data_IF_866912413217
#
_entry.id   IF_866912413217
#
_cell.length_a   1.000
_cell.length_b   1.000
_cell.length_c   1.000
_cell.angle_alpha   90.00
_cell.angle_beta   90.00
_cell.angle_gamma   90.00
#
_symmetry.space_group_name_H-M   'P 1'
#
loop_
_entity.id
_entity.type
_entity.pdbx_description
1 polymer ?
#
# COMPACT_ATOMS: atom_id res chain seq x y z
N UNK A 1 -42.00 15.11 -19.27
CA UNK A 1 -41.27 14.71 -19.17
C UNK A 1 -39.87 15.56 -18.59
N UNK A 2 -40.26 16.92 -18.61
CA UNK A 2 -38.85 17.90 -17.96
C UNK A 2 -38.75 17.17 -16.54
N UNK A 3 -40.20 17.12 -15.47
CA UNK A 3 -40.16 17.08 -13.70
C UNK A 3 -39.64 15.64 -13.37
N UNK A 4 -39.58 14.50 -14.33
CA UNK A 4 -38.53 12.90 -14.02
C UNK A 4 -37.24 13.07 -14.12
N UNK A 5 -36.27 13.88 -14.90
CA UNK A 5 -35.08 14.21 -14.95
C UNK A 5 -34.77 15.24 -13.81
N UNK A 6 -35.25 16.10 -13.30
CA UNK A 6 -34.76 16.52 -12.46
C UNK A 6 -34.75 15.95 -10.91
N UNK A 7 -35.71 14.75 -10.81
CA UNK A 7 -35.54 14.03 -9.50
C UNK A 7 -34.42 13.29 -9.89
N UNK A 8 -34.37 12.56 -10.91
CA UNK A 8 -33.13 11.38 -10.74
C UNK A 8 -31.74 12.34 -10.85
N UNK A 9 -31.65 13.73 -11.41
CA UNK A 9 -30.07 14.37 -11.16
C UNK A 9 -30.59 14.29 -9.41
N UNK A 10 -31.31 14.78 -8.92
CA UNK A 10 -30.89 15.08 -7.13
C UNK A 10 -31.47 13.85 -6.33
N UNK A 11 -31.85 12.61 -7.00
CA UNK A 11 -31.64 11.25 -6.23
C UNK A 11 -29.97 10.84 -6.40
N UNK A 12 -29.42 11.56 -7.77
CA UNK A 12 -27.99 10.66 -8.20
C UNK A 12 -27.08 11.64 -6.94
N UNK A 13 -27.30 12.85 -7.06
CA UNK A 13 -26.19 13.68 -5.97
C UNK A 13 -26.42 13.23 -4.86
N UNK A 14 -27.68 12.98 -4.15
CA UNK A 14 -28.01 12.53 -2.85
C UNK A 14 -27.04 11.26 -2.34
N UNK A 15 -27.34 10.25 -3.32
CA UNK A 15 -26.16 8.68 -3.28
C UNK A 15 -24.76 9.11 -3.20
N UNK A 16 -24.45 10.34 -3.99
CA UNK A 16 -22.88 10.58 -4.08
C UNK A 16 -22.72 11.75 -2.81
N UNK A 17 -23.26 12.40 -2.18
CA UNK A 17 -23.05 12.92 -1.52
C UNK A 17 -23.16 11.79 0.38
N UNK A 18 -23.74 10.71 0.25
CA UNK A 18 -23.87 9.91 1.51
C UNK A 18 -22.92 9.40 1.35
N UNK A 19 -22.34 8.63 0.24
CA UNK A 19 -21.11 7.66 0.07
C UNK A 19 -20.00 8.37 0.43
N UNK A 20 -19.84 9.85 0.21
CA UNK A 20 -18.20 10.70 0.32
C UNK A 20 -18.81 10.71 1.87
N UNK A 21 -19.85 10.80 2.34
CA UNK A 21 -19.74 11.18 3.78
C UNK A 21 -19.16 10.05 4.94
N UNK A 22 -19.92 8.83 4.49
CA UNK A 22 -19.69 7.81 4.83
C UNK A 22 -18.17 7.05 5.13
N UNK A 23 -17.80 7.49 3.47
CA UNK A 23 -16.26 6.70 3.31
C UNK A 23 -15.02 7.87 4.17
N UNK A 24 -15.77 9.20 4.81
CA UNK A 24 -15.08 10.31 5.38
C UNK A 24 -14.87 9.51 6.73
N UNK A 25 -16.49 9.00 6.96
CA UNK A 25 -16.17 8.60 8.77
C UNK A 25 -15.80 7.37 8.92
N UNK A 26 -15.64 6.00 8.15
CA UNK A 26 -14.69 4.93 8.14
C UNK A 26 -13.84 5.28 8.71
N UNK A 27 -12.93 6.11 7.87
CA UNK A 27 -12.00 6.73 8.30
C UNK A 27 -11.45 7.50 9.51
N UNK A 28 -12.19 8.35 9.81
CA UNK A 28 -12.12 8.80 11.58
C UNK A 28 -12.33 7.93 12.59
N UNK A 29 -13.06 6.84 12.07
CA UNK A 29 -13.05 5.73 13.20
C UNK A 29 -12.34 5.28 13.38
N UNK A 30 -11.41 4.10 12.28
CA UNK A 30 -10.01 3.57 12.33
C UNK A 30 -9.36 4.41 12.71
N UNK A 31 -8.50 5.75 12.55
CA UNK A 31 -7.77 6.70 13.02
C UNK A 31 -7.77 6.58 14.67
N UNK A 32 -8.90 6.95 15.21
CA UNK A 32 -9.28 6.48 16.48
C UNK A 32 -8.73 5.13 17.46
N UNK A 33 -9.37 3.97 16.58
CA UNK A 33 -9.10 2.77 16.96
C UNK A 33 -7.90 2.36 17.16
N UNK A 34 -7.65 1.75 18.59
CA UNK A 34 -6.10 1.39 18.86
C UNK A 34 -5.49 -0.10 18.12
N UNK A 35 -4.59 0.17 18.01
CA UNK A 35 -3.90 -1.13 17.08
C UNK A 35 -3.65 -2.55 18.16
N UNK A 36 -3.85 -3.41 17.60
CA UNK A 36 -3.90 -4.92 18.22
C UNK A 36 -3.52 -5.66 17.51
N UNK A 37 -1.84 -5.78 18.34
CA UNK A 37 -1.21 -7.16 17.63
C UNK A 37 -1.73 -8.39 17.36
N UNK A 38 -1.46 -8.97 16.45
CA UNK A 38 -2.10 -10.35 16.02
C UNK A 38 -0.57 -11.12 15.66
N UNK A 39 -0.92 -12.31 15.55
CA UNK A 39 0.22 -13.08 14.97
C UNK A 39 -0.29 -13.43 13.37
N UNK A 40 0.93 -13.56 12.59
CA UNK A 40 1.15 -13.56 11.01
C UNK A 40 -0.01 -14.40 10.91
N UNK A 41 -0.60 -16.06 11.52
CA UNK A 41 -1.20 -16.45 11.24
C UNK A 41 -2.77 -16.13 11.24
N UNK A 42 -3.20 -15.08 11.82
CA UNK A 42 -4.18 -14.56 12.43
C UNK A 42 -4.80 -13.53 11.29
N UNK A 43 -4.38 -13.10 9.60
CA UNK A 43 -4.23 -12.13 8.94
C UNK A 43 -5.54 -13.33 7.77
N UNK A 44 -6.87 -12.97 8.45
CA UNK A 44 -8.23 -13.18 7.69
C UNK A 44 -8.43 -12.64 6.67
N UNK A 45 -7.78 -11.74 5.74
CA UNK A 45 -7.63 -11.05 4.23
C UNK A 45 -7.43 -12.52 3.58
N UNK A 46 -7.95 -12.65 2.54
CA UNK A 46 -7.56 -13.38 1.23
C UNK A 46 -6.37 -12.40 0.70
N UNK A 47 -5.04 -13.03 0.24
CA UNK A 47 -3.89 -12.27 -0.17
C UNK A 47 -4.43 -11.94 -1.68
N UNK A 48 -4.87 -12.48 -2.69
CA UNK A 48 -5.17 -12.10 -4.13
C UNK A 48 -5.97 -10.67 -4.06
N UNK A 49 -7.15 -11.06 -2.74
CA UNK A 49 -8.28 -9.78 -3.01
C UNK A 49 -7.54 -8.68 -2.44
N UNK A 50 -6.76 -8.85 -1.53
CA UNK A 50 -5.90 -8.16 -0.53
C UNK A 50 -5.06 -7.20 -1.26
N UNK A 51 -3.90 -7.90 -2.28
CA UNK A 51 -2.71 -7.52 -3.03
C UNK A 51 -3.25 -6.65 -4.33
N UNK A 52 -4.56 -7.53 -4.65
CA UNK A 52 -4.80 -7.15 -6.43
C UNK A 52 -5.96 -6.37 -6.52
N UNK A 53 -6.96 -6.76 -5.58
CA UNK A 53 -8.45 -5.88 -5.69
C UNK A 53 -7.93 -4.70 -4.80
N UNK A 54 -7.78 -4.56 -3.68
CA UNK A 54 -7.48 -3.42 -2.50
C UNK A 54 -6.73 -3.06 -2.58
N UNK A 55 -5.19 -3.11 -3.27
CA UNK A 55 -3.93 -2.59 -3.24
C UNK A 55 -3.35 -2.67 -1.81
N UNK A 56 -2.08 -2.35 -1.64
CA UNK A 56 -1.68 -2.07 -0.76
C UNK A 56 -0.82 -0.79 -1.16
N UNK A 57 -0.13 -0.55 0.42
CA UNK A 57 0.46 0.38 0.32
C UNK A 57 2.03 0.03 1.51
N UNK A 58 3.11 -0.03 0.52
CA UNK A 58 4.81 0.04 1.04
C UNK A 58 5.30 1.58 1.37
N UNK A 59 6.10 1.26 2.63
CA UNK A 59 6.69 2.34 3.45
C UNK A 59 8.14 1.58 3.74
N UNK A 60 9.15 2.68 3.93
CA UNK A 60 10.09 2.12 3.70
C UNK A 60 11.01 3.90 4.31
N UNK A 61 11.70 3.50 5.35
CA UNK A 61 12.18 5.18 5.98
C UNK A 61 12.34 5.24 7.73
N UNK A 62 12.62 6.50 8.13
CA UNK A 62 11.98 6.90 9.59
C UNK A 62 11.52 8.25 9.17
N UNK A 63 11.07 8.76 10.54
CA UNK A 63 10.40 10.03 11.04
C UNK A 63 11.61 10.98 10.21
N UNK A 64 10.93 11.64 9.38
CA UNK A 64 11.73 12.88 8.67
C UNK A 64 12.63 12.59 7.35
N UNK A 65 12.48 11.18 7.10
CA UNK A 65 13.25 10.88 6.29
C UNK A 65 12.64 9.45 5.07
N UNK A 66 11.31 9.54 4.69
CA UNK A 66 10.55 8.38 4.58
C UNK A 66 9.91 8.37 2.89
N UNK A 67 9.21 7.61 2.83
CA UNK A 67 8.93 7.37 1.40
C UNK A 67 7.52 6.40 1.09
N UNK A 68 6.62 6.65 0.83
CA UNK A 68 5.57 5.54 0.53
C UNK A 68 5.46 5.05 -1.09
N UNK A 69 4.42 4.39 -1.55
CA UNK A 69 3.87 3.90 -2.45
C UNK A 69 2.51 2.89 -2.63
N UNK A 70 1.54 3.15 -3.47
CA UNK A 70 0.65 1.63 -3.90
C UNK A 70 1.30 0.69 -4.49
N UNK A 71 0.94 -0.52 -4.04
CA UNK A 71 1.21 -1.97 -4.58
C UNK A 71 0.46 -2.49 -4.90
N UNK A 72 0.12 -3.73 -6.01
CA UNK A 72 -0.63 -4.26 -6.14
C UNK A 72 -0.16 -5.72 -6.99
N UNK A 73 1.50 -6.05 -6.36
CA UNK A 73 1.98 -6.99 -6.69
C UNK A 73 2.42 -7.79 -5.96
N UNK A 74 2.16 -8.70 -5.06
CA UNK A 74 3.26 -9.25 -3.82
C UNK A 74 2.44 -10.83 -3.71
N UNK A 75 3.58 -11.24 -2.45
CA UNK A 75 2.69 -12.31 -1.78
C UNK A 75 3.21 -12.64 -0.51
N UNK A 76 2.43 -13.59 0.23
CA UNK A 76 2.82 -13.75 1.48
C UNK A 76 2.84 -15.10 1.69
N UNK A 77 3.35 -15.51 2.48
CA UNK A 77 3.55 -17.16 2.45
C UNK A 77 4.71 -17.16 3.38
N UNK A 78 5.76 -18.52 3.54
CA UNK A 78 6.64 -19.01 4.71
C UNK A 78 8.01 -19.20 3.87
N UNK A 79 9.42 -18.79 4.59
CA UNK A 79 10.63 -19.25 3.81
C UNK A 79 11.47 -19.24 4.95
N UNK A 80 12.34 -20.62 5.00
CA UNK A 80 13.39 -20.62 6.25
C UNK A 80 12.41 -20.65 7.15
N UNK A 81 11.26 -21.62 8.04
CA UNK A 81 10.55 -21.34 8.74
C UNK A 81 10.13 -19.88 9.26
N UNK A 82 9.82 -19.21 8.58
CA UNK A 82 9.44 -17.51 8.62
C UNK A 82 8.41 -17.25 7.83
N UNK A 83 7.56 -16.52 8.75
CA UNK A 83 6.21 -15.88 7.55
C UNK A 83 6.90 -14.78 7.05
N UNK A 84 6.51 -14.86 5.94
CA UNK A 84 7.34 -13.82 4.99
C UNK A 84 6.37 -13.32 3.63
N UNK A 85 6.55 -11.66 4.00
CA UNK A 85 5.94 -10.64 2.62
C UNK A 85 6.74 -10.03 1.87
N UNK A 86 6.38 -10.59 0.63
CA UNK A 86 7.56 -10.07 -0.57
C UNK A 86 6.47 -9.15 -1.25
N UNK A 87 7.61 -8.06 -1.92
CA UNK A 87 7.23 -7.11 -2.63
C UNK A 87 8.21 -6.74 -3.80
N UNK A 88 7.45 -6.40 -4.71
CA UNK A 88 8.03 -5.93 -5.57
C UNK A 88 7.82 -4.19 -6.10
N UNK A 89 9.18 -3.55 -5.74
CA UNK A 89 9.55 -1.91 -6.05
C UNK A 89 10.15 -2.28 -7.71
N UNK A 90 9.77 -1.02 -8.29
CA UNK A 90 10.44 -0.79 -9.51
C UNK A 90 11.75 0.60 -9.45
N UNK A 91 12.34 -0.03 -10.18
CA UNK A 91 13.78 1.02 -9.64
C UNK A 91 13.63 2.28 -10.12
N UNK A 92 12.48 2.72 -10.85
CA UNK A 92 12.32 4.17 -11.12
C UNK A 92 11.69 4.53 -10.22
N UNK A 93 10.84 3.85 -8.98
CA UNK A 93 10.26 4.32 -7.89
C UNK A 93 11.12 5.30 -6.91
N UNK A 94 10.74 6.64 -6.32
CA UNK A 94 11.26 7.04 -5.60
C UNK A 94 11.33 6.06 -4.02
N UNK A 95 10.60 5.27 -4.20
CA UNK A 95 10.46 4.61 -3.07
C UNK A 95 11.60 2.94 -3.12
N UNK A 96 11.70 3.01 -3.94
CA UNK A 96 13.32 1.88 -4.27
C UNK A 96 13.99 2.66 -3.58
N UNK A 97 14.69 3.52 -3.40
CA UNK A 97 15.60 4.30 -2.63
C UNK A 97 15.67 3.42 -1.20
N UNK A 98 14.67 3.99 -0.78
CA UNK A 98 14.30 3.96 0.44
C UNK A 98 14.18 2.49 1.08
N UNK A 99 13.95 1.61 0.27
CA UNK A 99 13.85 -0.04 0.12
C UNK A 99 15.54 -0.29 0.11
N UNK A 100 16.50 0.47 -0.47
CA UNK A 100 17.69 -0.31 -0.35
C UNK A 100 18.38 0.15 1.10
N UNK A 101 18.38 1.35 1.52
CA UNK A 101 19.17 2.36 2.28
C UNK A 101 18.26 1.58 3.91
N UNK A 102 17.52 1.07 3.95
CA UNK A 102 16.76 0.45 5.23
C UNK A 102 16.52 -0.88 5.36
N UNK A 103 16.80 -1.35 6.54
CA UNK A 103 16.77 -2.90 7.11
C UNK A 103 15.27 -3.29 6.97
N UNK A 104 14.17 -2.47 7.25
CA UNK A 104 12.72 -2.58 7.59
C UNK A 104 12.18 -2.03 6.66
N UNK A 105 10.89 -2.71 5.81
CA UNK A 105 9.82 -2.11 5.32
C UNK A 105 8.08 -2.15 6.18
N UNK A 106 7.37 -1.22 6.02
CA UNK A 106 6.04 -2.07 6.53
C UNK A 106 5.00 -2.29 5.08
N UNK A 107 4.36 -2.85 4.96
CA UNK A 107 2.61 -3.01 4.59
C UNK A 107 1.59 -2.78 5.00
N UNK A 108 0.96 -2.15 4.51
CA UNK A 108 -0.10 -1.58 4.87
C UNK A 108 -1.46 -2.05 3.60
N UNK A 109 -2.67 -1.93 4.78
CA UNK A 109 -3.95 -1.92 3.91
C UNK A 109 -4.82 -1.19 4.51
N UNK A 110 -5.31 -0.72 3.40
CA UNK A 110 -6.68 0.35 4.06
C UNK A 110 -8.17 0.00 3.78
N UNK A 111 -9.04 0.21 4.21
CA UNK A 111 -10.20 0.09 3.57
C UNK A 111 -10.58 0.14 2.45
N UNK A 112 -11.78 -0.14 1.73
CA UNK A 112 -12.31 0.13 0.63
C UNK A 112 -12.19 1.37 0.47
N UNK A 113 -13.09 2.29 1.39
CA UNK A 113 -12.89 3.57 1.01
C UNK A 113 -11.95 4.67 0.64
N UNK A 114 -10.80 3.66 1.12
CA UNK A 114 -9.51 5.00 0.43
C UNK A 114 -8.89 4.25 -0.26
N UNK A 115 -9.45 4.06 -1.02
CA UNK A 115 -9.29 3.49 -2.62
C UNK A 115 -8.60 4.68 -3.65
N UNK A 116 -9.37 5.63 -2.95
CA UNK A 116 -8.70 6.69 -4.56
C UNK A 116 -7.62 7.34 -3.76
N UNK A 117 -7.58 6.98 -2.34
CA UNK A 117 -6.01 7.80 -1.70
C UNK A 117 -5.02 6.57 -2.08
N UNK A 118 -4.74 5.25 -2.27
CA UNK A 118 -4.14 4.47 -2.76
C UNK A 118 -3.57 5.16 -4.25
N UNK A 119 -4.87 5.06 -5.27
CA UNK A 119 -4.85 5.22 -6.63
C UNK A 119 -3.34 6.74 -6.60
N UNK A 120 -4.00 7.91 -5.89
CA UNK A 120 -2.86 8.94 -5.84
C UNK A 120 -1.50 8.76 -5.47
N UNK A 121 -1.30 7.91 -4.41
CA UNK A 121 -0.37 7.69 -4.03
C UNK A 121 0.88 6.67 -4.78
N UNK A 122 -0.25 5.75 -6.00
CA UNK A 122 0.35 5.16 -6.91
C UNK A 122 1.15 6.10 -8.19
N UNK A 123 0.18 7.15 -8.26
CA UNK A 123 0.49 8.22 -9.86
C UNK A 123 1.55 9.01 -9.19
N UNK A 124 1.47 9.18 -8.18
CA UNK A 124 2.54 10.43 -7.95
C UNK A 124 4.26 10.24 -7.08
N UNK A 125 4.93 10.75 -7.21
CA UNK A 125 6.53 10.78 -6.96
C UNK A 125 7.00 11.46 -5.35
N UNK A 126 7.03 11.21 -4.56
CA UNK A 126 7.73 11.97 -3.41
C UNK A 126 9.16 12.61 -3.86
N UNK A 127 9.57 12.99 -5.15
CA UNK A 127 10.46 13.25 -5.30
C UNK A 127 9.71 15.18 -5.58
N UNK A 128 8.61 14.99 -5.95
CA UNK A 128 7.62 16.02 -6.61
C UNK A 128 6.68 16.72 -5.31
N UNK A 129 6.41 15.86 -4.60
CA UNK A 129 5.25 16.33 -3.54
C UNK A 129 5.28 15.38 -2.30
N UNK A 130 4.92 15.83 -1.15
CA UNK A 130 4.69 15.18 0.23
C UNK A 130 3.08 14.62 -0.10
N UNK A 131 3.73 13.06 -0.52
CA UNK A 131 2.29 12.25 -0.56
C UNK A 131 1.99 12.04 0.56
N UNK A 132 2.12 11.92 1.30
CA UNK A 132 1.22 11.57 2.78
C UNK A 132 0.47 13.05 3.11
N UNK A 133 0.50 14.03 3.27
CA UNK A 133 -0.49 14.85 2.90
C UNK A 133 -1.00 15.10 1.96
N UNK A 134 -0.47 15.36 0.40
CA UNK A 134 -1.49 15.41 -0.32
C UNK A 134 -2.73 13.83 -0.18
N UNK A 135 -1.90 13.09 0.17
CA UNK A 135 -3.43 11.75 0.55
C UNK A 135 -3.68 12.26 1.68
N UNK A 136 -3.70 12.84 2.73
CA UNK A 136 -4.55 13.29 3.96
C UNK A 136 -4.11 12.12 4.56
N UNK A 137 -3.44 11.46 5.01
CA UNK A 137 -2.73 10.04 5.93
C UNK A 137 -2.09 11.09 7.15
N UNK A 138 -2.29 10.04 7.93
CA UNK A 138 -1.53 10.85 9.48
C UNK A 138 -0.34 9.48 9.78
N UNK A 139 0.53 9.73 9.93
CA UNK A 139 1.63 8.57 9.96
C UNK A 139 1.93 8.62 11.28
N UNK A 140 2.12 7.25 11.74
CA UNK A 140 2.52 6.90 13.06
C UNK A 140 3.95 5.96 13.07
N UNK A 141 4.13 5.70 13.98
CA UNK A 141 5.82 4.75 14.12
C UNK A 141 5.85 3.94 14.88
N UNK A 142 6.04 2.71 14.21
CA UNK A 142 5.85 1.72 15.32
C UNK A 142 7.24 1.63 16.45
N UNK A 143 7.68 0.79 17.37
CA UNK A 143 8.76 0.81 18.05
C UNK A 143 10.13 0.98 17.39
N UNK A 144 10.64 0.16 16.24
CA UNK A 144 11.39 -0.21 15.38
C UNK A 144 11.49 1.52 14.69
N UNK A 145 10.23 2.21 14.68
CA UNK A 145 10.51 3.41 14.29
C UNK A 145 10.55 3.50 12.52
N UNK A 146 9.28 2.35 11.62
CA UNK A 146 9.20 2.31 10.79
C UNK A 146 7.80 2.93 10.66
N UNK A 147 7.44 3.68 9.07
CA UNK A 147 5.92 4.27 9.16
C UNK A 147 5.07 3.77 9.26
N UNK A 148 3.66 3.73 9.98
CA UNK A 148 2.69 3.15 9.49
C UNK A 148 1.39 4.36 9.51
N UNK A 149 0.08 3.85 9.19
CA UNK A 149 -0.59 5.28 9.04
C UNK A 149 -2.45 4.82 9.77
N UNK A 150 -2.54 5.90 10.85
CA UNK A 150 -3.78 5.87 11.69
C UNK A 150 -5.26 5.36 11.03
N UNK A 151 -5.51 6.14 9.53
CA UNK A 151 -6.17 5.25 8.87
C UNK A 151 -6.30 3.85 8.18
N UNK A 152 -4.77 3.32 8.49
CA UNK A 152 -5.20 1.71 7.98
C UNK A 152 -5.97 1.29 8.96
N UNK A 153 -6.04 0.03 8.69
CA UNK A 153 -6.89 -1.10 9.37
C UNK A 153 -5.99 -2.70 9.85
N UNK A 154 -4.90 -2.77 8.44
CA UNK A 154 -3.99 -3.35 9.07
C UNK A 154 -2.52 -2.99 8.40
N UNK A 155 -1.93 -3.15 9.85
CA UNK A 155 -0.61 -2.63 9.49
C UNK A 155 0.56 -4.16 9.65
N UNK A 156 1.76 -4.44 8.98
CA UNK A 156 2.56 -5.22 8.69
C UNK A 156 4.03 -4.65 8.50
N UNK A 157 4.32 -5.10 9.49
CA UNK A 157 6.29 -4.46 9.85
C UNK A 157 7.01 -6.08 8.94
N UNK A 158 7.91 -5.51 8.19
CA UNK A 158 8.78 -6.40 8.11
C UNK A 158 10.46 -6.06 8.09
N UNK A 159 10.97 -7.38 8.36
CA UNK A 159 12.83 -7.12 7.90
C UNK A 159 13.01 -7.72 6.77
N UNK A 160 13.77 -6.63 6.19
CA UNK A 160 14.46 -7.54 4.47
C UNK A 160 14.80 -8.29 4.96
N UNK A 161 15.06 -9.87 4.67
CA UNK A 161 16.16 -10.78 4.40
C UNK A 161 16.36 -11.14 2.85
N UNK A 162 16.20 -10.99 2.08
CA UNK A 162 16.41 -10.94 0.47
C UNK A 162 15.62 -9.49 -0.02
N UNK A 163 17.15 -9.86 -1.24
CA UNK A 163 16.12 -8.25 -2.24
C UNK A 163 17.38 -9.00 -3.16
N UNK A 164 16.59 -8.65 -4.58
CA UNK A 164 17.19 -9.10 -6.06
C UNK A 164 16.19 -8.47 -7.08
N UNK A 165 17.20 -7.87 -8.07
CA UNK A 165 16.36 -6.79 -9.17
C UNK A 165 16.19 -8.63 -10.60
N UNK A 166 14.76 -8.57 -10.86
CA UNK A 166 14.59 -9.58 -11.61
C UNK A 166 15.80 -9.36 -13.10
N UNK A 167 16.30 -11.03 -13.20
CA UNK A 167 17.37 -10.64 -14.39
C UNK A 167 16.39 -10.66 -15.63
N UNK A 168 16.40 -9.67 -16.39
CA UNK A 168 15.64 -9.15 -17.81
C UNK A 168 16.03 -10.27 -18.76
N UNK A 169 17.45 -11.09 -18.69
CA UNK A 169 17.35 -12.53 -19.74
C UNK A 169 16.43 -13.91 -19.01
N UNK A 170 15.73 -13.51 -17.69
CA UNK A 170 15.35 -14.57 -17.38
C UNK A 170 13.76 -14.51 -17.49
N UNK A 171 13.43 -13.03 -17.72
CA UNK A 171 11.75 -12.92 -18.35
C UNK A 171 11.12 -13.76 -19.58
N UNK A 172 9.89 -14.13 -19.28
CA UNK A 172 9.23 -14.43 -20.74
C UNK A 172 9.53 -13.05 -21.67
N UNK A 173 9.26 -12.96 -22.60
CA UNK A 173 9.37 -12.33 -24.12
C UNK A 173 8.49 -11.48 -23.50
N UNK A 174 7.15 -11.32 -23.53
CA UNK A 174 6.21 -10.29 -23.38
C UNK A 174 6.46 -9.69 -21.78
N UNK A 175 6.84 -9.98 -21.10
CA UNK A 175 7.44 -9.14 -19.67
C UNK A 175 8.65 -8.38 -20.10
N UNK A 176 9.49 -8.55 -21.16
CA UNK A 176 10.50 -8.26 -21.41
C UNK A 176 10.67 -7.16 -22.10
N UNK A 177 9.41 -7.23 -23.07
CA UNK A 177 8.91 -5.98 -24.48
C UNK A 177 7.97 -5.36 -23.01
N UNK A 178 7.34 -5.67 -22.08
CA UNK A 178 6.34 -4.43 -21.51
C UNK A 178 7.40 -3.21 -20.82
N UNK A 179 8.57 -3.74 -19.90
CA UNK A 179 9.70 -3.02 -19.85
C UNK A 179 10.38 -2.46 -20.81
N UNK A 180 10.53 -2.75 -22.07
CA UNK A 180 11.07 -2.14 -22.60
C UNK A 180 10.10 -0.50 -23.68
N UNK A 181 9.00 -1.03 -23.45
CA UNK A 181 8.02 -0.19 -23.93
C UNK A 181 7.61 0.89 -23.25
N UNK A 182 7.50 0.47 -21.80
CA UNK A 182 6.83 1.63 -20.90
C UNK A 182 8.06 2.37 -20.23
N UNK A 183 9.32 1.94 -20.18
CA UNK A 183 10.87 2.71 -19.95
C UNK A 183 10.53 2.43 -18.31
N UNK A 184 9.44 1.55 -17.58
CA UNK A 184 10.00 1.33 -16.34
C UNK A 184 10.81 0.52 -16.14
N UNK A 185 11.51 0.74 -14.97
CA UNK A 185 12.69 0.17 -14.55
C UNK A 185 12.12 -1.27 -14.25
N UNK A 186 13.49 -2.17 -14.00
CA UNK A 186 13.27 -3.54 -13.80
C UNK A 186 12.81 -3.69 -12.29
N UNK A 187 11.69 -4.23 -11.91
CA UNK A 187 11.50 -4.62 -10.40
C UNK A 187 12.58 -5.61 -9.73
N UNK A 188 12.75 -4.82 -8.58
CA UNK A 188 13.30 -5.68 -7.61
C UNK A 188 12.32 -7.02 -6.95
N UNK A 189 12.50 -7.39 -6.37
CA UNK A 189 11.78 -8.43 -5.27
C UNK A 189 12.69 -8.24 -4.01
N UNK A 190 11.56 -7.44 -2.91
CA UNK A 190 11.93 -7.93 -1.54
C UNK A 190 11.29 -8.74 -0.77
N UNK A 191 11.77 -9.70 0.11
CA UNK A 191 11.57 -10.47 0.81
C UNK A 191 11.85 -9.94 1.96
N UNK A 192 10.68 -9.80 2.86
CA UNK A 192 10.67 -9.27 4.04
C UNK A 192 10.01 -10.75 5.34
N UNK A 193 11.09 -10.71 6.04
CA UNK A 193 10.67 -11.41 7.35
C UNK A 193 8.94 -10.99 7.85
N UNK A 194 8.24 -11.45 8.59
CA UNK A 194 7.18 -10.27 8.82
C UNK A 194 7.29 -10.40 10.77
N UNK A 195 7.80 -9.57 10.89
CA UNK A 195 7.90 -9.11 12.58
C UNK A 195 6.74 -9.42 13.22
N UNK A 196 6.07 -8.31 13.05
CA UNK A 196 4.69 -7.49 13.82
C UNK A 196 3.65 -7.28 12.50
N UNK A 197 2.40 -7.85 13.28
CA UNK A 197 1.53 -7.49 13.02
C UNK A 197 0.39 -6.87 13.56
N UNK A 198 -0.41 -5.50 13.20
CA UNK A 198 -1.55 -5.10 13.72
C UNK A 198 -2.53 -4.76 12.93
N UNK A 199 -3.56 -5.34 13.73
CA UNK A 199 -5.51 -4.63 13.14
C UNK A 199 -5.65 -3.97 14.05
N UNK A 200 -6.60 -3.32 13.62
CA UNK A 200 -8.18 -2.52 13.88
C UNK A 200 -9.16 -2.74 13.92
#
# INVERSE_FOLDING_TARGET
MKKIITLLFAAIAIMSCNKTSQKKQTAEILRDKPWQEISPSEIELNPLQMIDRDWLEVSAGKEGKMNLMTISWGSIGELWNKPIFTVYVSTSRYTHQFMEENDYFTVTHFPASMKDKLAYLGRVSGRDEDKVAGAGLTVEFTELGNPIYAEADLAIECRKIYAQQFDACLLPPEQRAWYEQTGNGIHYMYIGEILHVWKK
#
